data_IF_559643909216
#
_entry.id   IF_559643909216
#
_cell.length_a   1.000
_cell.length_b   1.000
_cell.length_c   1.000
_cell.angle_alpha   90.00
_cell.angle_beta   90.00
_cell.angle_gamma   90.00
#
_symmetry.space_group_name_H-M   'P 1'
#
loop_
_entity.id
_entity.type
_entity.pdbx_description
1 polymer ?
#
# COMPACT_ATOMS: atom_id res chain seq x y z
N UNK A 1 -2.90 -1.72 10.21
CA UNK A 1 -3.06 -3.20 9.84
C UNK A 1 -4.49 -3.77 9.89
N UNK A 2 -5.02 -3.98 10.86
CA UNK A 2 -6.42 -4.51 11.46
C UNK A 2 -7.54 -3.58 10.30
N UNK A 3 -7.64 -2.75 10.07
CA UNK A 3 -8.87 -1.88 8.82
C UNK A 3 -7.86 -2.42 7.45
N UNK A 4 -6.94 -2.26 7.73
CA UNK A 4 -6.16 -2.69 5.81
C UNK A 4 -6.93 -4.37 5.38
N UNK A 5 -6.44 -4.83 6.75
CA UNK A 5 -6.88 -6.57 6.37
C UNK A 5 -8.31 -6.54 6.02
N UNK A 6 -9.19 -6.34 7.04
CA UNK A 6 -10.45 -6.42 7.20
C UNK A 6 -11.28 -5.76 5.93
N UNK A 7 -10.82 -4.47 5.49
CA UNK A 7 -10.94 -4.17 3.58
C UNK A 7 -10.76 -5.33 2.56
N UNK A 8 -9.76 -5.91 2.75
CA UNK A 8 -9.16 -6.97 1.86
C UNK A 8 -9.96 -8.03 1.83
N UNK A 9 -10.75 -8.41 2.89
CA UNK A 9 -11.58 -9.66 3.37
C UNK A 9 -12.53 -9.35 3.09
N UNK A 10 -13.28 -7.77 3.27
CA UNK A 10 -14.59 -7.27 3.03
C UNK A 10 -14.45 -7.12 0.86
N UNK A 11 -13.64 -7.16 0.12
CA UNK A 11 -13.27 -7.59 -0.82
C UNK A 11 -13.54 -8.44 -1.78
N UNK A 12 -12.83 -9.53 -1.09
CA UNK A 12 -12.84 -10.42 -1.57
C UNK A 12 -14.57 -11.46 -1.33
N UNK A 13 -14.95 -10.75 -0.36
CA UNK A 13 -16.66 -11.33 0.02
C UNK A 13 -17.93 -11.25 -0.98
N UNK A 14 -17.25 -9.41 -0.99
CA UNK A 14 -17.80 -8.74 -2.43
C UNK A 14 -17.71 -9.30 -3.45
N UNK A 15 -16.34 -9.79 -3.51
CA UNK A 15 -16.81 -10.43 -4.96
C UNK A 15 -17.62 -11.93 -5.02
N UNK A 16 -17.21 -12.76 -4.11
CA UNK A 16 -18.09 -14.34 -4.25
C UNK A 16 -19.30 -13.85 -4.29
N UNK A 17 -20.04 -13.04 -3.91
CA UNK A 17 -21.27 -12.56 -3.81
C UNK A 17 -21.66 -12.22 -5.27
N UNK A 18 -21.33 -11.73 -5.71
CA UNK A 18 -21.34 -10.88 -7.14
C UNK A 18 -20.73 -12.26 -8.37
N UNK A 19 -20.38 -12.65 -7.61
CA UNK A 19 -20.02 -14.07 -8.83
C UNK A 19 -18.77 -13.77 -9.90
N UNK A 20 -18.25 -12.84 -9.60
CA UNK A 20 -17.26 -12.01 -10.39
C UNK A 20 -15.65 -12.77 -10.25
N UNK A 21 -15.32 -13.10 -11.28
CA UNK A 21 -14.01 -13.75 -12.00
C UNK A 21 -12.82 -12.84 -10.80
N UNK A 22 -11.76 -14.01 -10.40
CA UNK A 22 -10.99 -13.01 -10.18
C UNK A 22 -9.94 -11.65 -10.66
N UNK A 23 -9.87 -10.67 -10.60
CA UNK A 23 -9.20 -9.48 -11.37
C UNK A 23 -8.05 -9.34 -10.95
N UNK A 24 -7.28 -9.00 -11.46
CA UNK A 24 -5.62 -8.20 -11.56
C UNK A 24 -5.72 -7.35 -10.40
N UNK A 25 -6.87 -6.58 -9.96
CA UNK A 25 -6.91 -5.83 -9.28
C UNK A 25 -6.85 -6.48 -7.61
N UNK A 26 -7.43 -7.94 -8.07
CA UNK A 26 -7.41 -8.55 -6.18
C UNK A 26 -5.89 -8.81 -6.10
N UNK A 27 -5.00 -9.53 -7.47
CA UNK A 27 -3.67 -9.65 -6.90
C UNK A 27 -2.83 -8.27 -6.49
N UNK A 28 -3.20 -7.28 -7.02
CA UNK A 28 -2.61 -5.66 -6.95
C UNK A 28 -2.77 -5.81 -5.06
N UNK A 29 -3.81 -5.53 -4.75
CA UNK A 29 -4.57 -5.62 -3.43
C UNK A 29 -3.89 -6.45 -2.76
N UNK A 30 -3.64 -7.78 -3.00
CA UNK A 30 -2.63 -8.52 -2.05
C UNK A 30 -1.25 -7.88 -1.96
N UNK A 31 -0.51 -7.90 -3.06
CA UNK A 31 0.66 -6.83 -3.54
C UNK A 31 0.86 -6.06 -2.24
N UNK A 32 -0.17 -4.95 -2.24
CA UNK A 32 -0.50 -3.74 -1.41
C UNK A 32 -0.40 -4.12 0.39
N UNK A 33 -1.21 -4.85 0.20
CA UNK A 33 -1.68 -5.41 1.54
C UNK A 33 0.31 -5.62 2.53
N UNK A 34 0.74 -7.09 2.06
CA UNK A 34 1.80 -7.50 1.91
C UNK A 34 2.60 -6.03 2.50
N UNK A 35 2.92 -5.38 1.13
CA UNK A 35 3.91 -4.15 1.20
C UNK A 35 3.71 -3.08 2.32
N UNK A 36 2.33 -3.36 3.09
CA UNK A 36 1.61 -2.09 4.00
C UNK A 36 2.25 -3.31 5.58
N UNK A 37 2.21 -4.14 5.60
CA UNK A 37 2.76 -4.90 6.67
C UNK A 37 3.97 -5.08 6.52
N UNK A 38 5.00 -5.10 5.96
CA UNK A 38 6.33 -4.76 5.78
C UNK A 38 7.22 -3.05 6.37
N UNK A 39 6.07 -2.31 5.20
CA UNK A 39 6.29 -1.57 6.16
C UNK A 39 5.96 -0.62 7.52
N UNK A 40 4.89 -1.58 8.15
CA UNK A 40 4.73 -2.04 10.07
C UNK A 40 5.52 -2.10 10.11
N UNK A 41 6.42 -3.44 9.86
CA UNK A 41 7.62 -4.28 10.73
C UNK A 41 8.94 -2.97 10.57
N UNK A 42 8.92 -2.81 9.48
CA UNK A 42 9.87 -1.13 9.00
C UNK A 42 9.90 0.08 10.48
N UNK A 43 8.79 0.21 10.81
CA UNK A 43 8.64 1.36 11.35
C UNK A 43 8.76 0.87 12.68
N UNK A 44 7.67 -0.27 12.93
CA UNK A 44 8.34 -0.49 14.67
C UNK A 44 9.52 -0.84 15.14
N UNK A 45 10.52 -1.37 13.68
CA UNK A 45 12.25 -1.93 14.36
C UNK A 45 12.74 -0.64 14.08
N UNK A 46 12.67 0.78 13.86
CA UNK A 46 12.96 2.21 13.80
C UNK A 46 12.74 2.40 14.96
N UNK A 47 11.40 2.64 15.65
CA UNK A 47 10.75 2.87 16.84
C UNK A 47 11.86 2.15 17.80
N UNK A 48 12.35 1.12 17.98
CA UNK A 48 12.39 -0.07 18.97
C UNK A 48 14.06 0.77 19.15
N UNK A 49 15.00 1.13 17.64
CA UNK A 49 16.00 1.91 17.85
C UNK A 49 16.34 3.25 17.91
N UNK A 50 14.93 3.98 18.36
CA UNK A 50 14.95 5.52 18.59
C UNK A 50 14.34 6.07 18.00
N UNK A 51 13.50 5.87 16.80
CA UNK A 51 12.93 6.55 15.88
C UNK A 51 11.81 7.48 16.72
N UNK A 52 12.22 8.71 16.57
CA UNK A 52 11.37 9.63 17.77
C UNK A 52 11.83 10.17 18.94
N UNK A 53 13.20 9.74 19.04
CA UNK A 53 14.15 10.53 20.47
C UNK A 53 15.13 11.47 19.42
N UNK A 54 15.51 12.39 20.04
CA UNK A 54 16.96 13.63 20.00
C UNK A 54 17.55 12.56 19.72
N UNK A 55 18.50 13.04 18.80
CA UNK A 55 19.97 12.76 18.19
C UNK A 55 20.44 12.19 19.19
N UNK A 56 20.62 13.20 20.44
CA UNK A 56 21.76 12.91 21.32
C UNK A 56 21.87 11.71 22.13
N UNK A 57 20.57 11.26 22.12
CA UNK A 57 19.73 10.02 23.22
C UNK A 57 20.40 8.91 22.09
N UNK A 58 19.93 8.90 21.13
CA UNK A 58 20.48 7.91 20.02
C UNK A 58 21.74 7.55 19.76
N UNK A 59 22.71 8.37 19.80
CA UNK A 59 24.06 8.80 19.13
C UNK A 59 23.95 8.22 17.68
N UNK A 60 25.23 8.42 17.19
CA UNK A 60 25.89 8.67 15.92
C UNK A 60 25.32 7.46 14.90
N UNK A 61 25.82 6.28 15.49
CA UNK A 61 25.16 5.19 14.90
C UNK A 61 24.36 4.65 14.76
N UNK A 62 23.48 4.53 16.15
CA UNK A 62 21.99 4.60 16.08
C UNK A 62 21.33 5.96 14.77
N UNK A 63 21.24 6.51 14.69
CA UNK A 63 21.30 7.79 13.80
C UNK A 63 21.19 7.07 12.34
N UNK A 64 22.49 6.77 11.65
CA UNK A 64 23.13 5.91 11.02
C UNK A 64 22.05 4.70 10.22
N UNK A 65 21.72 3.86 11.37
CA UNK A 65 20.55 2.76 11.30
C UNK A 65 19.69 3.18 10.91
N UNK A 66 19.09 4.61 11.62
CA UNK A 66 17.53 4.53 11.60
C UNK A 66 17.33 5.26 10.26
N UNK A 67 18.45 6.23 9.91
CA UNK A 67 18.69 6.65 7.68
C UNK A 67 18.44 5.47 7.17
N UNK A 68 19.29 4.16 7.25
CA UNK A 68 19.11 3.18 6.69
C UNK A 68 17.80 2.28 6.60
N UNK A 69 17.69 2.20 7.70
CA UNK A 69 15.77 1.33 8.17
C UNK A 69 14.84 2.72 7.31
N UNK A 70 14.91 3.60 7.41
CA UNK A 70 13.94 4.98 6.97
C UNK A 70 14.01 4.68 4.95
N UNK A 71 15.54 4.69 4.73
CA UNK A 71 16.09 4.42 2.94
C UNK A 71 15.28 3.22 2.70
N UNK A 72 15.51 2.37 3.22
CA UNK A 72 14.49 0.70 2.80
C UNK A 72 12.95 1.26 2.88
N UNK A 73 12.40 2.10 3.97
CA UNK A 73 11.52 2.50 4.11
C UNK A 73 10.62 3.21 3.16
N UNK A 74 11.00 4.28 2.58
CA UNK A 74 11.12 4.81 1.24
C UNK A 74 10.71 3.93 0.44
N UNK A 75 11.43 3.03 -0.36
CA UNK A 75 11.54 1.85 -1.32
C UNK A 75 10.18 0.86 -1.02
N UNK A 76 9.92 0.64 -0.15
CA UNK A 76 9.02 -0.03 0.02
C UNK A 76 7.46 0.65 -0.18
N UNK A 77 7.37 1.74 0.50
CA UNK A 77 6.32 2.88 0.47
C UNK A 77 5.80 3.20 -0.93
N UNK A 78 7.08 3.47 -1.42
CA UNK A 78 6.82 3.54 -3.38
C UNK A 78 6.68 2.44 -3.92
N UNK A 79 6.71 0.74 -3.66
CA UNK A 79 6.73 -0.04 -4.43
C UNK A 79 5.36 -0.52 -3.98
N UNK A 80 4.76 -0.50 -2.61
CA UNK A 80 3.62 -0.83 -2.08
C UNK A 80 2.22 0.11 -2.76
N UNK A 81 2.84 1.66 -2.73
CA UNK A 81 1.56 2.85 -2.73
C UNK A 81 1.00 2.53 -4.06
N UNK A 82 1.72 2.72 -5.47
CA UNK A 82 1.22 2.53 -6.94
C UNK A 82 -0.18 0.90 -6.77
N UNK A 83 0.29 -0.02 -6.57
CA UNK A 83 -0.63 -1.01 -6.78
C UNK A 83 -1.99 -1.24 -6.03
N UNK A 84 -1.74 -0.57 -4.97
CA UNK A 84 -2.70 -0.33 -4.17
C UNK A 84 -3.73 0.72 -4.90
N UNK A 85 -3.51 2.04 -5.18
CA UNK A 85 -3.79 2.89 -6.13
C UNK A 85 -4.83 2.67 -7.45
N UNK A 86 -3.60 1.60 -8.11
CA UNK A 86 -4.01 1.20 -9.40
C UNK A 86 -5.03 -0.56 -8.79
N UNK A 87 -5.36 -1.05 -7.69
CA UNK A 87 -6.24 -1.69 -7.53
C UNK A 87 -7.68 -0.77 -7.25
N UNK A 88 -7.69 0.05 -6.59
CA UNK A 88 -8.58 0.93 -6.01
C UNK A 88 -9.21 1.46 -7.21
N UNK A 89 -8.63 1.89 -8.69
CA UNK A 89 -9.06 2.28 -9.51
C UNK A 89 -9.68 1.28 -10.04
N UNK A 90 -9.13 0.19 -10.55
CA UNK A 90 -9.61 -0.93 -10.78
C UNK A 90 -11.20 -1.46 -10.64
N UNK A 91 -10.97 -1.16 -9.42
CA UNK A 91 -12.01 -1.87 -8.39
C UNK A 91 -13.57 -0.39 -8.60
N UNK A 92 -13.35 0.78 -8.92
CA UNK A 92 -14.04 1.86 -8.86
C UNK A 92 -14.77 1.34 -10.70
N UNK A 93 -13.96 0.82 -11.37
CA UNK A 93 -14.17 0.78 -12.85
C UNK A 93 -15.43 -0.84 -12.84
N UNK A 94 -15.07 -1.19 -12.40
CA UNK A 94 -15.75 -2.45 -11.68
C UNK A 94 -17.48 -2.58 -11.40
N UNK A 95 -17.36 -1.59 -10.26
CA UNK A 95 -18.53 -1.15 -9.58
C UNK A 95 -19.13 -0.14 -10.81
N UNK A 96 -19.08 0.87 -11.44
CA UNK A 96 -19.23 1.92 -12.34
C UNK A 96 -18.97 1.69 -13.48
N UNK A 97 -19.34 0.61 -13.98
CA UNK A 97 -19.10 0.36 -15.81
C UNK A 97 -19.42 2.01 -16.47
N UNK A 98 -19.51 2.91 -16.55
CA UNK A 98 -19.69 4.01 -17.33
C UNK A 98 -18.55 4.38 -18.22
N UNK A 99 -18.57 4.82 -19.34
CA UNK A 99 -17.53 5.28 -20.07
C UNK A 99 -16.67 6.48 -19.79
N UNK A 100 -17.18 7.67 -18.71
CA UNK A 100 -17.01 8.30 -17.84
C UNK A 100 -15.80 7.66 -17.19
N UNK A 101 -16.33 7.15 -16.49
CA UNK A 101 -15.79 6.10 -14.87
C UNK A 101 -14.12 5.64 -15.68
N UNK A 102 -14.44 4.61 -17.08
CA UNK A 102 -12.89 4.23 -17.35
C UNK A 102 -12.52 4.97 -17.92
N UNK A 103 -12.54 6.59 -18.62
CA UNK A 103 -11.88 7.03 -19.21
C UNK A 103 -11.21 8.01 -17.77
N UNK A 104 -11.83 8.13 -17.11
CA UNK A 104 -11.01 9.12 -16.16
C UNK A 104 -10.25 7.91 -15.36
N UNK A 105 -10.34 6.84 -14.98
CA UNK A 105 -9.81 5.97 -13.93
C UNK A 105 -8.31 5.49 -15.03
N UNK A 106 -8.41 5.59 -16.23
CA UNK A 106 -7.46 5.06 -17.04
C UNK A 106 -6.74 5.98 -16.54
N UNK A 107 -7.28 7.24 -16.88
CA UNK A 107 -5.98 8.57 -17.35
C UNK A 107 -5.24 8.49 -15.61
N UNK A 108 -5.90 8.50 -14.41
CA UNK A 108 -5.37 8.96 -13.43
C UNK A 108 -4.47 7.54 -13.00
N UNK A 109 -4.92 6.43 -13.66
CA UNK A 109 -4.16 4.92 -13.42
C UNK A 109 -2.08 5.41 -14.26
N UNK A 110 -2.27 6.20 -15.38
CA UNK A 110 -1.16 6.35 -16.20
C UNK A 110 -0.63 7.57 -14.89
N UNK A 111 -1.11 8.61 -14.53
CA UNK A 111 -0.71 9.59 -13.97
C UNK A 111 0.18 9.17 -12.39
N UNK A 112 -0.47 7.67 -11.79
CA UNK A 112 -0.40 7.09 -10.47
C UNK A 112 1.52 6.55 -11.10
N UNK A 113 1.33 5.80 -12.13
CA UNK A 113 2.77 5.13 -12.22
C UNK A 113 3.99 6.26 -13.04
N UNK A 114 2.94 6.87 -13.93
CA UNK A 114 4.18 7.79 -13.90
C UNK A 114 4.87 9.19 -12.75
#
# INVERSE_FOLDING_TARGET
>A
MVLSGLSVIARFTSRHLKKSSLAISDWLIIGGLAGAWVMSLIIIEAAKRGLGKHVEVVGLAGVRELLLLSYIGEIFYSISFAPVKISILSFYREIFASRFMNIATTGISIFVVM
#
